data_IF_259081024396
#
_entry.id   IF_259081024396
#
_cell.length_a   1.000
_cell.length_b   1.000
_cell.length_c   1.000
_cell.angle_alpha   90.00
_cell.angle_beta   90.00
_cell.angle_gamma   90.00
#
_symmetry.space_group_name_H-M   'P 1'
#
loop_
_entity.id
_entity.type
_entity.pdbx_description
1 polymer ?
#
# COMPACT_ATOMS: atom_id res chain seq x y z
N UNK A 1 -5.12 -18.35 8.39
CA UNK A 1 -4.36 -17.45 8.55
C UNK A 1 -3.36 -17.73 7.85
N UNK A 2 -2.77 -17.15 6.55
CA UNK A 2 -0.67 -17.84 6.15
C UNK A 2 -0.22 -16.58 6.63
N UNK A 3 0.29 -16.58 7.34
CA UNK A 3 1.79 -15.28 7.90
C UNK A 3 2.82 -15.55 6.96
N UNK A 4 2.44 -14.68 5.83
CA UNK A 4 3.64 -14.64 4.87
C UNK A 4 4.87 -13.72 5.40
N UNK A 5 6.20 -13.94 5.98
CA UNK A 5 6.67 -13.35 6.79
C UNK A 5 7.51 -12.78 5.77
N UNK A 6 7.93 -11.66 5.30
CA UNK A 6 8.52 -10.97 4.13
C UNK A 6 10.02 -10.54 4.65
N UNK A 7 10.87 -9.68 3.88
CA UNK A 7 11.67 -8.96 4.32
C UNK A 7 11.16 -7.67 4.72
N UNK A 8 11.76 -6.31 5.58
CA UNK A 8 11.21 -5.25 5.65
C UNK A 8 10.42 -4.87 4.48
N UNK A 9 9.05 -5.44 4.71
CA UNK A 9 8.38 -4.44 3.17
C UNK A 9 7.57 -3.47 3.94
N UNK A 10 7.88 -2.29 3.39
CA UNK A 10 7.23 -1.35 3.79
C UNK A 10 5.51 -1.55 3.39
N UNK A 11 4.06 -1.67 4.31
CA UNK A 11 3.21 -1.97 4.03
C UNK A 11 2.38 -0.98 3.26
N UNK A 12 2.93 -1.35 2.02
CA UNK A 12 1.81 -0.24 0.59
C UNK A 12 1.29 -0.94 0.22
N UNK A 13 0.40 -0.90 -1.19
CA UNK A 13 -0.43 -1.88 -1.72
C UNK A 13 0.12 -3.24 -1.75
N UNK A 14 -0.59 -3.53 -1.79
CA UNK A 14 -0.85 -4.99 -2.46
C UNK A 14 -1.62 -5.63 -3.40
N UNK A 15 -1.02 -6.42 -4.42
CA UNK A 15 -1.96 -6.95 -5.27
C UNK A 15 -1.87 -8.58 -5.05
N UNK A 16 -2.65 -9.37 -5.36
CA UNK A 16 -2.57 -11.00 -5.41
C UNK A 16 -3.03 -11.38 -6.56
N UNK A 17 -2.80 -12.27 -7.29
CA UNK A 17 -2.78 -12.69 -8.69
C UNK A 17 -3.26 -14.11 -8.99
N UNK A 18 -4.30 -15.03 -8.81
CA UNK A 18 -4.11 -16.27 -9.60
C UNK A 18 -4.23 -16.67 -10.58
N UNK A 19 -2.81 -17.35 -11.31
CA UNK A 19 -2.82 -17.58 -12.51
C UNK A 19 -3.87 -19.20 -12.87
N UNK A 20 -4.58 -19.09 -13.85
CA UNK A 20 -5.27 -19.92 -14.32
C UNK A 20 -4.76 -21.46 -14.13
N UNK A 21 -5.36 -22.52 -13.94
CA UNK A 21 -4.74 -23.69 -13.39
C UNK A 21 -3.84 -23.89 -13.91
N UNK A 22 -3.48 -24.10 -12.18
CA UNK A 22 -1.95 -25.11 -11.22
C UNK A 22 -0.85 -24.81 -11.42
N UNK A 23 -0.72 -23.12 -11.68
CA UNK A 23 0.40 -22.13 -10.86
C UNK A 23 -0.30 -21.58 -9.82
N UNK A 24 1.22 -20.96 -8.65
CA UNK A 24 1.08 -20.53 -7.70
C UNK A 24 0.77 -19.10 -7.48
N UNK A 25 -0.29 -18.62 -6.53
CA UNK A 25 -0.63 -17.41 -5.86
C UNK A 25 0.90 -16.90 -6.63
N UNK A 26 0.80 -15.59 -6.85
CA UNK A 26 1.85 -14.28 -6.93
C UNK A 26 1.16 -12.82 -6.00
N UNK A 27 2.00 -12.66 -5.20
CA UNK A 27 1.56 -11.63 -4.22
C UNK A 27 2.64 -10.61 -4.93
N UNK A 28 2.34 -9.45 -5.54
CA UNK A 28 3.30 -8.16 -5.88
C UNK A 28 3.08 -7.09 -5.00
N UNK A 29 4.01 -6.90 -4.03
CA UNK A 29 4.57 -5.09 -3.39
C UNK A 29 5.32 -4.51 -3.69
N UNK A 30 5.97 -3.47 -3.02
CA UNK A 30 7.17 -2.86 -3.13
C UNK A 30 8.13 -3.43 -1.53
N UNK A 31 9.27 -3.06 -2.04
CA UNK A 31 10.24 -3.16 -0.83
C UNK A 31 10.42 -1.58 -0.37
N UNK A 32 11.06 -1.19 0.67
CA UNK A 32 11.37 0.32 1.04
C UNK A 32 12.65 1.25 0.61
N UNK A 33 12.84 0.46 -0.83
CA UNK A 33 13.14 1.09 -1.38
C UNK A 33 12.29 1.81 -3.19
N UNK A 34 11.31 1.49 -3.44
CA UNK A 34 10.29 1.49 -3.77
C UNK A 34 10.35 0.06 -5.69
N UNK A 35 11.34 -0.75 -4.62
CA UNK A 35 11.24 -2.15 -5.92
C UNK A 35 10.28 -2.41 -6.08
N UNK A 36 9.40 -3.21 -7.04
CA UNK A 36 8.07 -4.07 -7.06
C UNK A 36 9.18 -5.35 -6.48
N UNK A 37 8.49 -6.37 -5.91
CA UNK A 37 8.48 -7.52 -5.04
C UNK A 37 7.45 -8.56 -5.55
N UNK A 38 7.77 -9.85 -5.72
CA UNK A 38 7.09 -10.85 -6.20
C UNK A 38 7.22 -11.90 -4.97
N UNK A 39 6.11 -12.78 -4.55
CA UNK A 39 6.34 -13.77 -3.75
C UNK A 39 5.29 -15.00 -4.53
N UNK A 40 5.87 -16.12 -4.59
CA UNK A 40 5.52 -17.26 -5.20
C UNK A 40 5.50 -18.38 -4.06
N UNK A 41 3.94 -18.90 -3.98
CA UNK A 41 3.49 -20.11 -3.21
C UNK A 41 4.28 -21.49 -3.28
N UNK A 42 5.00 -21.81 -4.61
CA UNK A 42 5.65 -22.65 -5.02
C UNK A 42 6.85 -23.10 -4.01
N UNK A 43 7.72 -22.13 -3.94
CA UNK A 43 8.82 -21.57 -3.15
C UNK A 43 9.14 -20.95 -2.06
N UNK A 44 7.90 -20.07 -1.49
CA UNK A 44 7.66 -19.65 -0.58
C UNK A 44 9.25 -18.32 -0.05
N UNK A 45 8.97 -17.77 -1.66
CA UNK A 45 10.04 -17.29 -1.63
C UNK A 45 9.71 -16.06 -1.81
N UNK A 46 10.57 -14.43 -1.74
CA UNK A 46 10.18 -13.03 -2.12
C UNK A 46 11.53 -12.88 -3.20
N UNK A 47 11.25 -12.58 -4.29
CA UNK A 47 12.15 -12.39 -5.25
C UNK A 47 12.23 -11.11 -6.27
N UNK A 48 13.26 -10.07 -6.57
CA UNK A 48 12.94 -8.66 -7.21
C UNK A 48 12.98 -9.65 -8.58
N UNK A 49 12.53 -8.59 -9.32
CA UNK A 49 11.99 -8.85 -10.63
C UNK A 49 13.21 -8.74 -11.32
N UNK A 50 13.86 -9.33 -11.91
CA UNK A 50 15.56 -9.41 -12.73
C UNK A 50 15.89 -7.96 -13.71
N UNK A 51 14.98 -8.64 -14.68
CA UNK A 51 14.40 -7.53 -16.31
C UNK A 51 13.71 -5.74 -15.89
N UNK A 52 13.17 -5.59 -14.52
CA UNK A 52 12.55 -4.22 -14.69
C UNK A 52 14.03 -3.39 -14.72
N UNK A 53 13.29 -2.35 -14.86
CA UNK A 53 14.51 -1.36 -15.71
C UNK A 53 14.34 -0.64 -13.85
N UNK A 54 15.44 -0.15 -13.42
CA UNK A 54 15.58 0.90 -12.62
C UNK A 54 14.88 1.86 -12.47
N UNK A 55 13.79 2.57 -11.51
CA UNK A 55 12.99 3.61 -11.44
C UNK A 55 12.26 3.73 -10.35
N UNK A 56 11.47 4.64 -9.72
CA UNK A 56 11.06 4.74 -8.44
C UNK A 56 9.66 4.50 -9.21
N UNK A 57 8.86 3.09 -8.83
CA UNK A 57 7.92 2.04 -9.56
C UNK A 57 7.07 2.70 -7.84
N UNK A 58 5.85 3.58 -8.04
CA UNK A 58 4.53 4.25 -7.03
C UNK A 58 3.35 3.32 -6.83
N UNK A 59 2.84 2.57 -7.84
CA UNK A 59 1.50 2.04 -7.69
C UNK A 59 1.53 0.71 -8.66
N UNK A 60 1.01 -0.45 -8.04
CA UNK A 60 0.25 -1.81 -8.67
C UNK A 60 -0.94 -1.68 -9.11
N UNK A 61 -1.29 -2.42 -10.12
CA UNK A 61 -3.03 -2.72 -9.58
C UNK A 61 -3.08 -4.01 -10.70
N UNK A 62 -3.93 -4.94 -10.61
CA UNK A 62 -4.26 -5.74 -11.48
C UNK A 62 -5.34 -5.48 -12.39
N UNK A 63 -5.04 -5.39 -13.73
CA UNK A 63 -5.75 -5.13 -14.88
C UNK A 63 -6.16 -6.77 -15.41
N UNK A 64 -7.50 -6.27 -15.82
CA UNK A 64 -8.62 -7.37 -16.18
C UNK A 64 -8.83 -8.52 -15.09
N UNK A 65 -8.44 -8.22 -14.20
CA UNK A 65 -8.53 -8.82 -12.49
C UNK A 65 -7.53 -10.04 -12.69
N UNK A 66 -6.02 -10.00 -13.10
CA UNK A 66 -5.29 -11.04 -13.31
C UNK A 66 -4.12 -10.70 -13.94
N UNK A 67 -3.43 -9.71 -14.52
CA UNK A 67 -2.76 -9.11 -14.96
C UNK A 67 -2.33 -7.88 -13.97
N UNK A 68 -0.80 -8.76 -13.13
CA UNK A 68 -0.36 -7.38 -12.55
C UNK A 68 0.66 -6.02 -12.97
N UNK A 69 0.44 -5.29 -13.13
CA UNK A 69 0.63 -4.44 -13.60
C UNK A 69 1.56 -3.07 -12.59
N UNK A 70 2.72 -2.63 -12.91
CA UNK A 70 3.32 -1.53 -12.60
C UNK A 70 3.57 -0.28 -12.98
N UNK A 71 3.34 1.03 -12.00
CA UNK A 71 3.90 1.70 -12.43
C UNK A 71 4.47 3.03 -11.79
N UNK A 72 5.26 3.98 -12.80
CA UNK A 72 6.82 4.88 -12.38
C UNK A 72 5.90 5.73 -12.33
N UNK A 73 6.82 6.96 -11.51
CA UNK A 73 6.35 8.17 -11.10
C UNK A 73 5.88 8.90 -12.17
N UNK A 74 6.26 8.58 -13.14
CA UNK A 74 6.12 9.23 -14.65
C UNK A 74 5.30 8.90 -15.62
N UNK A 75 4.29 7.71 -14.71
CA UNK A 75 3.29 6.90 -15.72
C UNK A 75 3.79 5.87 -16.99
N UNK A 76 4.82 5.72 -16.59
CA UNK A 76 4.97 4.81 -17.35
C UNK A 76 4.43 3.07 -16.70
N UNK A 77 4.38 2.59 -17.90
CA UNK A 77 3.28 1.62 -17.02
C UNK A 77 3.91 0.22 -17.71
N UNK A 78 4.36 -1.34 -16.75
CA UNK A 78 4.47 -2.37 -17.17
C UNK A 78 3.07 -3.53 -16.54
N UNK A 79 3.63 -4.15 -17.50
CA UNK A 79 2.59 -5.58 -17.05
C UNK A 79 3.39 -6.81 -16.58
N UNK A 80 3.11 -7.67 -15.58
CA UNK A 80 4.22 -8.87 -15.33
C UNK A 80 3.71 -9.67 -16.11
N UNK A 81 3.90 -10.29 -17.35
CA UNK A 81 3.81 -11.71 -17.87
C UNK A 81 3.81 -12.85 -16.71
N UNK A 82 3.30 -13.78 -17.48
CA UNK A 82 4.26 -15.26 -16.92
C UNK A 82 5.98 -15.13 -16.85
N UNK A 83 6.39 -16.33 -16.31
CA UNK A 83 7.78 -16.32 -15.91
C UNK A 83 8.01 -14.88 -16.08
N UNK A 84 7.64 -13.91 -15.08
CA UNK A 84 8.23 -12.29 -14.84
C UNK A 84 8.66 -11.71 -15.65
N UNK A 85 8.16 -12.04 -17.28
CA UNK A 85 8.31 -11.42 -18.41
C UNK A 85 7.65 -9.70 -18.47
N UNK A 86 8.26 -8.95 -18.67
CA UNK A 86 8.51 -7.33 -18.83
C UNK A 86 7.45 -7.05 -19.92
N UNK A 87 6.32 -6.64 -19.87
CA UNK A 87 5.80 -5.91 -21.43
C UNK A 87 4.82 -4.59 -21.01
N UNK A 88 5.62 -3.94 -21.82
CA UNK A 88 5.24 -2.33 -22.02
C UNK A 88 3.58 -1.93 -21.96
N UNK A 89 3.00 -1.53 -21.44
CA UNK A 89 1.70 -1.60 -21.80
C UNK A 89 1.64 -0.22 -22.20
N UNK A 90 2.38 1.06 -21.30
CA UNK A 90 1.85 2.34 -21.64
C UNK A 90 3.30 3.34 -21.51
N UNK A 91 3.80 4.09 -22.52
CA UNK A 91 4.51 5.34 -22.64
C UNK A 91 4.32 6.28 -21.01
N UNK A 92 5.15 6.92 -20.63
CA UNK A 92 5.51 7.81 -19.67
C UNK A 92 4.39 9.07 -20.07
N UNK A 93 3.57 9.48 -19.03
CA UNK A 93 2.56 10.68 -19.66
C UNK A 93 3.05 12.05 -17.55
N UNK A 94 4.12 12.72 -18.30
CA UNK A 94 4.83 13.71 -17.66
C UNK A 94 3.65 14.67 -16.78
N UNK A 95 3.45 15.11 -15.93
CA UNK A 95 2.86 16.05 -14.75
C UNK A 95 2.56 16.21 -13.73
N UNK A 96 2.15 15.37 -12.67
CA UNK A 96 1.40 15.10 -11.16
C UNK A 96 3.04 14.50 -10.35
N UNK A 97 2.65 15.15 -9.20
CA UNK A 97 3.64 14.27 -8.63
C UNK A 97 3.40 12.87 -8.17
N UNK A 98 2.29 12.67 -8.31
CA UNK A 98 1.48 11.09 -7.67
C UNK A 98 1.15 10.41 -8.86
N UNK A 99 0.65 9.08 -8.84
CA UNK A 99 0.30 8.26 -9.91
C UNK A 99 -0.58 7.08 -9.55
N UNK A 100 -1.68 6.74 -10.03
CA UNK A 100 -2.59 5.88 -8.86
C UNK A 100 -3.21 5.35 -10.36
N UNK A 101 -2.89 3.74 -10.54
CA UNK A 101 -3.45 2.73 -11.15
C UNK A 101 -4.88 2.00 -10.55
N UNK A 102 -5.85 2.02 -11.78
CA UNK A 102 -7.53 1.79 -11.48
C UNK A 102 -8.23 1.11 -12.46
N UNK A 103 -8.07 -0.01 -11.78
CA UNK A 103 -8.92 -1.03 -13.07
C UNK A 103 -10.42 -0.41 -12.98
N UNK A 104 -11.22 0.12 -13.70
CA UNK A 104 -12.27 0.23 -13.90
C UNK A 104 -13.40 -0.61 -14.96
N UNK A 105 -13.93 -1.48 -15.15
CA UNK A 105 -14.63 -1.56 -16.17
C UNK A 105 -13.79 -2.55 -17.56
N UNK A 106 -12.92 -3.25 -17.07
CA UNK A 106 -11.78 -3.65 -18.06
C UNK A 106 -11.28 -2.27 -18.76
N UNK A 107 -11.44 -1.65 -18.55
CA UNK A 107 -10.16 -0.61 -18.51
C UNK A 107 -9.26 -0.25 -17.78
N UNK A 108 -7.45 0.06 -17.80
CA UNK A 108 -7.12 0.44 -16.85
C UNK A 108 -6.99 1.97 -17.03
N UNK A 109 -7.10 2.65 -15.65
CA UNK A 109 -7.00 3.94 -16.00
C UNK A 109 -5.67 4.70 -15.05
N UNK A 110 -5.05 5.83 -15.69
CA UNK A 110 -4.23 6.04 -14.66
C UNK A 110 -4.23 7.59 -14.05
N UNK A 111 -4.32 7.76 -13.21
CA UNK A 111 -4.45 8.90 -12.37
C UNK A 111 -3.60 9.39 -11.97
N UNK A 112 -3.23 10.78 -12.73
CA UNK A 112 -2.27 12.01 -12.31
C UNK A 112 -2.37 12.83 -11.21
N UNK A 113 -1.99 12.67 -10.20
CA UNK A 113 -2.56 13.91 -9.20
C UNK A 113 -1.25 15.00 -9.16
N UNK A 114 -1.73 16.37 -8.66
CA UNK A 114 -0.78 17.33 -8.72
C UNK A 114 -1.26 17.90 -7.16
N UNK A 115 0.05 17.76 -6.69
CA UNK A 115 -0.26 18.98 -5.35
C UNK A 115 -1.02 17.99 -4.07
N UNK A 116 -1.14 16.80 -4.35
CA UNK A 116 -1.93 16.03 -2.92
C UNK A 116 -1.55 15.57 -1.77
N UNK A 117 0.12 15.57 -2.10
CA UNK A 117 1.51 14.97 -0.61
C UNK A 117 1.99 16.53 -0.77
N UNK A 118 2.18 17.57 -1.34
CA UNK A 118 2.84 18.55 -1.04
C UNK A 118 2.32 20.11 -0.68
N UNK A 119 1.16 20.11 -1.37
CA UNK A 119 0.00 21.21 -1.08
C UNK A 119 -0.68 20.86 0.56
N UNK A 120 -0.75 22.76 1.26
CA UNK A 120 -1.70 22.31 2.01
C UNK A 120 -3.11 22.52 1.54
N UNK A 121 -3.20 23.26 0.45
CA UNK A 121 -4.44 24.12 -0.06
C UNK A 121 -5.10 23.30 -1.15
N UNK A 122 -6.56 22.78 -1.00
CA UNK A 122 -7.15 21.61 -2.05
C UNK A 122 -7.23 22.65 -3.34
N UNK A 123 -7.39 23.85 -3.34
CA UNK A 123 -7.11 24.64 -4.13
C UNK A 123 -6.02 24.31 -5.36
N UNK A 124 -4.91 24.30 -4.75
CA UNK A 124 -3.29 23.33 -5.33
C UNK A 124 -3.43 22.40 -5.97
N UNK A 125 -4.91 21.30 -5.66
CA UNK A 125 -4.87 20.09 -5.86
C UNK A 125 -5.52 19.84 -7.18
N UNK A 126 -5.25 18.98 -8.10
CA UNK A 126 -5.98 18.58 -9.39
C UNK A 126 -5.35 17.34 -9.84
N UNK A 127 -6.34 16.64 -10.72
CA UNK A 127 -6.10 15.37 -11.18
C UNK A 127 -6.80 15.48 -12.52
N UNK A 128 -5.89 14.57 -13.29
CA UNK A 128 -6.04 14.45 -15.00
C UNK A 128 -6.12 12.69 -14.42
N UNK A 129 -7.21 11.99 -15.19
CA UNK A 129 -7.86 10.93 -15.51
C UNK A 129 -7.11 10.70 -17.21
N UNK A 130 -6.36 9.27 -16.84
CA UNK A 130 -6.45 8.80 -18.78
C UNK A 130 -6.79 7.12 -19.07
N UNK A 131 -7.34 7.38 -19.64
CA UNK A 131 -7.18 5.27 -20.06
C UNK A 131 -5.94 4.57 -21.08
N UNK A 132 -6.06 4.14 -20.76
CA UNK A 132 -5.09 3.05 -21.34
C UNK A 132 -5.73 2.96 -23.04
N UNK A 133 -4.75 2.85 -24.11
CA UNK A 133 -4.86 2.66 -25.63
C UNK A 133 -3.73 1.38 -25.31
N UNK A 134 -4.04 0.07 -25.43
CA UNK A 134 -3.44 -0.93 -25.37
C UNK A 134 -2.99 -1.07 -26.90
N UNK A 135 -3.08 -0.68 -27.66
CA UNK A 135 -2.72 -0.62 -29.39
C UNK A 135 -1.50 0.21 -29.31
N UNK A 136 -1.70 0.98 -28.82
CA UNK A 136 -0.98 2.28 -29.21
C UNK A 136 0.46 2.39 -28.44
N UNK A 137 0.15 1.40 -27.07
CA UNK A 137 0.71 2.01 -25.86
C UNK A 137 1.33 2.94 -25.27
N UNK A 138 0.22 3.97 -25.39
CA UNK A 138 -0.36 5.39 -24.99
C UNK A 138 -1.33 5.44 -23.61
N UNK A 139 -1.19 6.66 -23.00
CA UNK A 139 -2.52 7.01 -22.26
C UNK A 139 -3.45 8.14 -22.95
N UNK A 140 -4.56 8.18 -22.45
CA UNK A 140 -5.57 8.92 -23.44
C UNK A 140 -5.99 9.79 -22.57
N UNK A 141 -6.32 10.99 -22.39
CA UNK A 141 -6.50 11.67 -21.02
C UNK A 141 -8.17 12.05 -21.52
N UNK A 142 -9.22 11.08 -20.63
CA UNK A 142 -10.39 11.44 -19.90
C UNK A 142 -10.88 12.79 -19.73
N UNK A 143 -12.15 12.97 -20.09
CA UNK A 143 -12.82 14.36 -19.85
C UNK A 143 -13.61 14.16 -18.65
N UNK A 144 -14.31 12.97 -18.70
CA UNK A 144 -15.56 12.31 -17.78
C UNK A 144 -14.92 10.95 -17.66
N UNK A 145 -15.51 10.17 -16.20
CA UNK A 145 -15.47 9.09 -15.58
C UNK A 145 -17.31 8.59 -15.94
N UNK A 146 -18.54 9.12 -16.62
CA UNK A 146 -19.25 9.03 -16.73
C UNK A 146 -19.69 8.54 -15.21
N UNK A 147 -20.76 7.32 -14.69
CA UNK A 147 -21.13 7.17 -13.81
C UNK A 147 -19.83 6.34 -12.66
N UNK A 148 -18.82 6.39 -13.32
CA UNK A 148 -17.66 5.95 -12.49
C UNK A 148 -17.11 7.16 -11.18
N UNK A 149 -17.04 5.77 -9.95
CA UNK A 149 -16.39 6.30 -9.21
C UNK A 149 -15.00 5.88 -8.93
N UNK A 150 -13.62 6.89 -8.29
CA UNK A 150 -13.01 6.18 -8.43
C UNK A 150 -12.18 6.62 -7.06
N UNK A 151 -11.99 5.40 -6.21
CA UNK A 151 -11.46 5.63 -4.49
C UNK A 151 -9.93 5.22 -4.91
N UNK A 152 -8.79 6.52 -4.44
CA UNK A 152 -7.55 6.46 -4.64
C UNK A 152 -7.12 6.97 -3.05
N UNK A 153 -5.76 5.74 -2.71
CA UNK A 153 -5.24 6.04 -1.45
C UNK A 153 -3.53 5.36 -1.74
N UNK A 154 -2.88 5.29 -0.68
CA UNK A 154 -1.66 5.41 -1.21
C UNK A 154 -1.67 3.29 -0.88
N UNK A 155 -2.55 2.73 0.16
CA UNK A 155 -2.85 1.74 0.23
C UNK A 155 -3.84 1.20 -0.58
N UNK A 156 -4.58 1.30 -1.58
CA UNK A 156 -5.73 1.03 -2.36
C UNK A 156 -6.18 1.80 -2.91
N UNK A 157 -6.11 1.45 -4.23
CA UNK A 157 -7.15 2.03 -5.66
C UNK A 157 -7.82 1.04 -6.15
N UNK A 158 -9.19 1.50 -6.26
CA UNK A 158 -10.53 0.94 -7.06
C UNK A 158 -11.37 1.62 -7.67
N UNK A 159 -12.36 0.96 -8.10
CA UNK A 159 -13.51 2.00 -9.43
C UNK A 159 -14.68 1.04 -8.80
N UNK A 160 -15.80 1.77 -8.47
CA UNK A 160 -17.15 1.58 -8.46
C UNK A 160 -18.09 2.30 -9.15
N UNK A 161 -19.51 2.06 -9.71
CA UNK A 161 -20.43 2.56 -10.38
C UNK A 161 -20.92 3.74 -8.92
N UNK A 162 -21.39 4.62 -9.54
CA UNK A 162 -22.39 5.39 -8.55
C UNK A 162 -23.50 4.85 -8.03
N UNK A 163 -23.92 3.96 -9.20
CA UNK A 163 -25.59 3.29 -9.38
C UNK A 163 -25.58 2.55 -8.38
N UNK A 164 -24.08 1.51 -8.26
CA UNK A 164 -24.06 -0.09 -7.43
C UNK A 164 -23.83 0.81 -6.24
N UNK A 165 -22.88 2.18 -5.34
CA UNK A 165 -23.00 2.71 -4.28
C UNK A 165 -24.07 3.35 -4.01
N UNK A 166 -25.26 3.85 -4.71
CA UNK A 166 -26.87 4.16 -4.08
C UNK A 166 -26.35 5.64 -4.11
N UNK A 167 -25.28 6.63 -4.74
CA UNK A 167 -24.76 7.65 -4.29
C UNK A 167 -24.97 8.60 -5.85
N UNK A 168 -25.46 9.92 -5.34
CA UNK A 168 -26.08 10.87 -6.49
C UNK A 168 -25.40 10.27 -7.78
N UNK A 169 -23.94 10.91 -7.86
CA UNK A 169 -23.75 11.54 -9.07
C UNK A 169 -21.98 10.31 -8.95
N UNK A 170 -22.16 9.99 -10.46
CA UNK A 170 -20.37 9.45 -10.78
C UNK A 170 -19.37 10.26 -11.02
N UNK A 171 -18.44 10.48 -11.82
CA UNK A 171 -17.67 11.45 -12.40
C UNK A 171 -16.77 12.26 -11.70
N UNK A 172 -16.01 11.46 -10.36
CA UNK A 172 -15.69 11.78 -9.37
C UNK A 172 -14.49 11.15 -8.68
N UNK A 173 -13.44 11.63 -8.01
CA UNK A 173 -12.25 10.91 -7.59
C UNK A 173 -13.03 10.90 -5.29
N UNK A 174 -12.48 9.95 -5.09
CA UNK A 174 -12.62 9.95 -3.77
C UNK A 174 -11.09 10.03 -2.58
N UNK A 175 -10.41 10.84 -2.19
CA UNK A 175 -9.46 10.38 -1.83
C UNK A 175 -8.65 10.71 -0.32
N UNK A 176 -8.33 10.18 0.21
CA UNK A 176 -7.77 11.07 2.01
C UNK A 176 -6.43 11.83 1.67
N UNK A 177 -6.39 12.97 2.28
CA UNK A 177 -5.44 13.78 2.37
C UNK A 177 -4.50 13.42 3.92
N UNK A 178 -3.11 13.84 3.48
CA UNK A 178 -2.44 12.95 4.56
C UNK A 178 -2.47 11.41 4.48
N UNK A 179 -2.38 10.31 3.78
CA UNK A 179 -2.49 9.16 4.01
C UNK A 179 -2.06 8.43 5.33
N UNK A 180 -0.48 8.72 5.75
CA UNK A 180 0.03 8.04 6.75
C UNK A 180 -0.73 7.89 8.75
N UNK A 181 -1.64 8.33 8.79
CA UNK A 181 -2.68 8.04 9.57
C UNK A 181 -4.38 7.24 9.76
N UNK A 182 -4.28 6.68 10.34
CA UNK A 182 -5.79 5.15 10.45
C UNK A 182 -7.04 6.59 10.49
N UNK A 183 -7.82 6.60 9.76
CA UNK A 183 -8.88 7.13 10.06
C UNK A 183 -10.13 6.56 11.13
N UNK A 184 -9.95 7.01 12.23
CA UNK A 184 -10.86 6.20 13.28
C UNK A 184 -11.71 6.97 13.74
N UNK A 185 -12.20 8.31 13.58
CA UNK A 185 -13.67 8.77 13.75
C UNK A 185 -13.89 9.32 12.74
N UNK A 186 -15.16 9.80 12.56
CA UNK A 186 -16.15 11.01 11.46
C UNK A 186 -15.66 11.99 11.77
N UNK A 187 -15.06 12.55 12.54
CA UNK A 187 -14.00 13.98 12.39
C UNK A 187 -12.29 13.27 11.47
N UNK A 188 -12.11 12.20 11.57
CA UNK A 188 -11.63 12.57 10.64
C UNK A 188 -11.59 12.25 9.43
N UNK A 189 -12.59 11.69 9.16
CA UNK A 189 -13.01 11.93 7.65
C UNK A 189 -13.42 13.16 7.66
N UNK A 190 -14.23 13.61 7.85
CA UNK A 190 -15.04 14.98 7.41
C UNK A 190 -13.56 16.02 7.52
N UNK A 191 -12.52 16.02 8.08
CA UNK A 191 -11.35 16.92 8.06
C UNK A 191 -10.29 16.16 6.74
N UNK A 192 -10.24 14.63 6.86
CA UNK A 192 -9.13 14.12 5.53
C UNK A 192 -9.74 13.60 3.99
N UNK A 193 -10.97 13.14 4.62
CA UNK A 193 -11.52 12.84 3.03
C UNK A 193 -11.86 14.09 2.07
N UNK A 194 -11.84 13.75 0.87
CA UNK A 194 -12.21 14.93 0.08
C UNK A 194 -12.57 14.34 -1.25
N UNK A 195 -13.57 15.20 -2.02
CA UNK A 195 -14.21 14.65 -3.49
C UNK A 195 -13.25 15.74 -3.95
N UNK A 196 -12.60 14.89 -5.91
CA UNK A 196 -12.48 15.59 -6.90
C UNK A 196 -13.86 15.63 -7.72
N UNK A 197 -14.56 16.68 -8.18
CA UNK A 197 -15.59 16.34 -9.65
C UNK A 197 -14.70 16.90 -10.95
N UNK A 198 -14.13 16.00 -11.65
CA UNK A 198 -13.48 16.33 -13.05
C UNK A 198 -14.52 17.16 -13.63
N UNK A 199 -15.45 17.30 -13.77
CA UNK A 199 -16.34 18.51 -14.85
C UNK A 199 -16.03 19.84 -13.91
N UNK A 200 -15.86 19.85 -12.49
CA UNK A 200 -16.08 21.24 -12.18
C UNK A 200 -14.18 21.71 -11.83
N UNK A 201 -13.16 20.36 -11.83
CA UNK A 201 -11.96 20.76 -11.38
C UNK A 201 -11.87 21.35 -10.24
N UNK A 202 -12.82 20.89 -9.15
CA UNK A 202 -12.81 21.92 -7.98
C UNK A 202 -12.95 20.13 -7.15
N UNK A 203 -11.78 20.45 -5.80
CA UNK A 203 -11.40 19.49 -4.36
C UNK A 203 -12.77 19.96 -3.70
N UNK A 204 -13.66 19.43 -3.22
CA UNK A 204 -14.22 19.89 -1.60
C UNK A 204 -14.32 18.55 -0.77
N UNK A 205 -14.29 19.08 0.58
CA UNK A 205 -15.03 18.29 1.39
C UNK A 205 -15.73 17.02 1.47
N UNK A 206 -15.61 15.76 1.85
CA UNK A 206 -16.08 15.25 1.61
C UNK A 206 -17.66 15.13 2.59
N UNK A 207 -17.34 15.69 3.89
CA UNK A 207 -18.33 15.93 4.25
C UNK A 207 -19.85 16.74 3.76
N UNK A 208 -19.56 17.50 3.10
CA UNK A 208 -20.39 18.37 1.75
C UNK A 208 -21.14 17.56 1.09
N UNK A 209 -20.83 15.94 1.37
CA UNK A 209 -21.31 15.06 0.18
C UNK A 209 -21.93 14.02 1.55
N UNK A 210 -23.28 14.10 2.21
CA UNK A 210 -23.85 13.20 3.10
C UNK A 210 -23.98 11.82 2.56
N UNK A 211 -24.49 11.58 1.07
CA UNK A 211 -24.53 9.57 0.75
C UNK A 211 -23.60 9.21 0.46
N UNK A 212 -22.58 10.06 0.39
CA UNK A 212 -20.99 9.15 -0.14
C UNK A 212 -20.29 9.01 1.43
N UNK A 213 -20.36 10.09 2.13
CA UNK A 213 -20.34 9.84 3.66
C UNK A 213 -20.66 8.57 4.39
N UNK A 214 -21.90 8.23 4.08
CA UNK A 214 -22.48 6.97 4.61
C UNK A 214 -21.81 5.94 3.75
N UNK A 215 -20.74 5.41 2.89
CA UNK A 215 -20.12 4.36 2.62
C UNK A 215 -19.19 4.30 3.44
N UNK A 216 -18.87 5.16 4.10
CA UNK A 216 -17.06 4.77 5.63
C UNK A 216 -18.18 4.96 6.69
N UNK A 217 -19.14 5.93 6.79
CA UNK A 217 -19.33 5.75 8.32
C UNK A 217 -21.31 5.95 8.65
N UNK A 218 -21.63 4.89 9.44
CA UNK A 218 -20.86 4.27 10.79
C UNK A 218 -20.13 2.84 9.57
N UNK A 219 -18.86 2.49 10.44
CA UNK A 219 -18.26 0.95 10.06
C UNK A 219 -19.49 0.16 9.81
N UNK A 220 -19.50 -0.85 8.71
CA UNK A 220 -20.39 -2.17 9.55
C UNK A 220 -19.91 -2.80 10.16
N UNK A 221 -20.90 -3.29 11.26
CA UNK A 221 -21.19 -4.15 12.14
C UNK A 221 -19.31 -5.11 12.54
N UNK A 222 -19.52 -5.69 11.47
CA UNK A 222 -18.55 -7.24 11.11
C UNK A 222 -17.19 -6.53 10.91
N UNK A 223 -17.00 -5.38 10.52
CA UNK A 223 -15.39 -4.56 11.00
C UNK A 223 -15.03 -4.21 12.14
N UNK A 224 -15.92 -3.71 12.94
CA UNK A 224 -15.98 -3.64 14.46
C UNK A 224 -15.94 -4.63 15.34
N UNK A 225 -16.36 -5.91 14.69
CA UNK A 225 -16.24 -7.49 15.39
C UNK A 225 -14.40 -8.01 15.39
N UNK A 226 -13.76 -7.37 14.05
CA UNK A 226 -12.56 -7.66 13.86
C UNK A 226 -11.51 -6.60 14.85
N UNK A 227 -11.67 -5.77 14.92
CA UNK A 227 -11.13 -5.38 16.25
C UNK A 227 -11.30 -5.81 17.91
N UNK A 228 -12.37 -6.54 17.91
CA UNK A 228 -12.74 -6.74 19.72
C UNK A 228 -12.12 -8.48 19.77
N UNK A 229 -11.65 -9.17 18.73
CA UNK A 229 -10.96 -10.35 18.52
C UNK A 229 -9.65 -10.66 19.10
N UNK A 230 -8.66 -9.88 19.66
CA UNK A 230 -7.40 -9.78 19.69
C UNK A 230 -7.27 -10.28 20.84
N UNK A 231 -8.21 -11.09 21.83
CA UNK A 231 -7.33 -11.76 23.26
C UNK A 231 -7.66 -13.54 22.34
N UNK A 232 -6.64 -13.78 21.95
CA UNK A 232 -6.06 -14.95 21.57
C UNK A 232 -5.12 -15.48 22.86
N UNK A 233 -5.73 -16.09 23.58
CA UNK A 233 -4.91 -17.29 24.79
C UNK A 233 -4.00 -18.08 24.17
N UNK A 234 -2.71 -17.27 24.20
CA UNK A 234 -1.02 -17.93 23.96
C UNK A 234 -1.66 -19.45 24.71
N UNK A 235 -1.22 -21.03 24.00
CA UNK A 235 -1.20 -21.56 24.52
C UNK A 235 -0.01 -21.91 25.79
N UNK A 236 -0.07 -21.88 27.32
CA UNK A 236 0.51 -21.87 28.19
C UNK A 236 1.52 -23.38 28.31
N UNK A 237 2.90 -23.06 27.80
CA UNK A 237 3.91 -24.07 27.98
C UNK A 237 3.45 -24.74 29.13
N UNK A 238 3.45 -25.79 29.71
CA UNK A 238 3.36 -26.83 29.97
C UNK A 238 4.39 -27.28 30.67
N UNK A 239 5.10 -26.68 32.02
CA UNK A 239 6.23 -27.35 32.80
C UNK A 239 6.19 -28.93 33.01
N UNK A 240 6.91 -29.43 32.81
CA UNK A 240 7.62 -30.86 33.18
C UNK A 240 8.55 -31.57 32.76
N UNK A 241 9.61 -32.50 32.76
CA UNK A 241 9.90 -32.59 34.07
C UNK A 241 11.54 -32.32 34.08
N UNK A 242 11.63 -32.37 35.66
CA UNK A 242 12.15 -32.80 36.62
C UNK A 242 13.02 -34.05 36.37
N UNK A 243 14.53 -34.10 35.58
CA UNK A 243 14.91 -35.80 36.45
C UNK A 243 16.63 -34.77 37.56
N UNK A 244 16.35 -35.41 38.31
CA UNK A 244 17.60 -35.33 39.44
C UNK A 244 18.43 -36.69 38.70
N UNK A 245 19.54 -36.28 39.22
CA UNK A 245 20.85 -37.38 39.79
C UNK A 245 22.25 -36.22 39.35
N UNK A 246 22.49 -35.26 40.55
CA UNK A 246 23.24 -36.09 41.11
C UNK A 246 25.09 -36.36 41.03
N UNK A 247 25.85 -35.85 40.80
CA UNK A 247 27.62 -35.89 41.36
C UNK A 247 27.96 -34.72 41.50
N UNK A 248 28.76 -34.81 42.76
CA UNK A 248 30.37 -34.19 42.76
C UNK A 248 30.46 -32.96 43.25
N UNK A 249 30.46 -32.41 44.75
CA UNK A 249 31.45 -31.34 45.05
C UNK A 249 32.44 -30.94 44.46
N UNK A 250 32.76 -29.79 44.37
CA UNK A 250 34.54 -29.35 45.15
C UNK A 250 34.26 -28.11 45.21
N UNK A 251 34.78 -27.92 46.42
CA UNK A 251 35.30 -26.87 47.27
C UNK A 251 36.80 -26.08 47.29
N UNK A 252 36.80 -24.83 46.60
CA UNK A 252 38.08 -24.22 46.79
C UNK A 252 38.44 -22.90 46.63
N UNK A 253 38.04 -22.20 47.39
CA UNK A 253 38.64 -20.20 47.80
C UNK A 253 39.77 -19.84 46.94
N UNK A 254 39.90 -19.05 46.34
CA UNK A 254 41.09 -18.26 45.78
C UNK A 254 40.56 -16.77 45.49
N UNK A 255 40.31 -15.95 46.78
CA UNK A 255 40.67 -14.41 47.07
C UNK A 255 41.85 -14.01 46.41
N UNK A 256 42.53 -13.11 45.52
CA UNK A 256 43.86 -12.52 45.90
C UNK A 256 43.02 -10.92 45.43
N UNK A 257 43.25 -10.43 46.43
CA UNK A 257 43.35 -8.84 45.95
C UNK A 257 44.10 -8.59 45.17
N UNK A 258 44.55 -7.01 44.52
CA UNK A 258 44.76 -6.20 44.46
C UNK A 258 44.51 -4.72 43.88
N UNK A 259 44.63 -3.91 44.27
CA UNK A 259 44.44 -2.34 44.02
C UNK A 259 45.22 -1.85 42.74
N UNK A 260 44.50 -0.66 41.95
CA UNK A 260 45.57 0.81 42.16
C UNK A 260 44.35 1.39 40.79
N UNK A 261 44.25 2.64 42.00
CA UNK A 261 43.94 3.85 41.24
C UNK A 261 45.22 4.46 40.81
N UNK A 262 45.16 5.16 40.16
CA UNK A 262 45.67 6.69 39.57
C UNK A 262 45.10 6.86 38.33
N UNK A 263 44.25 8.30 38.16
CA UNK A 263 44.86 9.49 38.32
C UNK A 263 44.80 9.80 36.81
N UNK A 264 44.07 11.81 36.81
CA UNK A 264 44.47 12.71 35.99
C UNK A 264 44.51 12.38 34.50
N UNK A 265 44.05 13.60 33.88
CA UNK A 265 43.34 14.83 33.96
C UNK A 265 43.40 15.46 32.89
N UNK A 266 42.35 16.36 32.68
CA UNK A 266 42.76 17.59 31.71
C UNK A 266 42.55 17.76 30.24
N UNK A 267 42.11 18.91 29.88
CA UNK A 267 42.52 20.15 28.43
C UNK A 267 41.57 19.61 27.36
N UNK A 268 40.79 20.26 27.12
CA UNK A 268 40.12 21.50 26.66
C UNK A 268 41.05 21.50 25.08
N UNK A 269 40.30 21.95 23.99
CA UNK A 269 40.32 23.07 23.46
C UNK A 269 39.79 22.96 21.77
N UNK A 270 39.18 23.69 21.67
CA UNK A 270 38.51 24.56 20.23
C UNK A 270 37.54 23.87 19.38
#
# INVERSE_FOLDING_TARGET
>A
MFYIYGPKIHTGKVVVATCEMGQPLALLTYDTSDVPKIFQGEDNSWRCIPTMPESSWGNICLFKGWQPCVTDKNGRTLMIGENFSIVLLANPVFGGNVKFLVESECDLLLVDCYGIDSSPFDKDIRFDVFRLDEKEKKWVKLTTLGDRVLFVDEDCSFSASASDLHVANGNCIIYSKNSSAIIKSLNDIHSRMRIFHLDQGQVSPLSDYPDYIKLFWPPPKWILGLHNSDEFDAPEESDNERTSDDDGSDIGSGDDDDDDDDDDDDDDDD
#
